data_IF_399329056745
#
_entry.id   IF_399329056745
#
_cell.length_a   1.000
_cell.length_b   1.000
_cell.length_c   1.000
_cell.angle_alpha   90.00
_cell.angle_beta   90.00
_cell.angle_gamma   90.00
#
_symmetry.space_group_name_H-M   'P 1'
#
loop_
_entity.id
_entity.type
_entity.pdbx_description
1 polymer ?
#
# COMPACT_ATOMS: atom_id res chain seq x y z
N UNK A 1 19.47 0.15 2.01
CA UNK A 1 18.94 0.75 1.05
C UNK A 1 17.62 1.38 2.41
N UNK A 2 17.73 2.41 3.08
CA UNK A 2 16.81 3.08 4.30
C UNK A 2 15.84 4.69 3.08
N UNK A 3 14.42 4.42 3.77
CA UNK A 3 13.38 5.24 2.96
C UNK A 3 13.98 6.68 3.81
N UNK A 4 13.56 7.50 3.16
CA UNK A 4 13.37 9.11 3.69
C UNK A 4 12.58 9.62 3.42
N UNK A 5 12.21 9.27 1.86
CA UNK A 5 11.21 10.30 1.37
C UNK A 5 9.86 9.48 1.51
N UNK A 6 8.74 10.25 1.67
CA UNK A 6 7.17 10.40 1.87
C UNK A 6 6.79 10.65 0.47
N UNK A 7 5.26 9.59 0.54
CA UNK A 7 4.47 9.89 -0.89
C UNK A 7 3.29 9.60 -0.59
N UNK A 8 2.40 10.55 -0.14
CA UNK A 8 0.88 10.01 0.13
C UNK A 8 -0.02 10.51 -1.60
N UNK A 9 -0.94 9.49 -1.45
CA UNK A 9 -2.01 9.26 -2.36
C UNK A 9 -3.13 10.35 -1.95
N UNK A 10 -3.43 10.91 -3.26
CA UNK A 10 -4.47 12.16 -3.21
C UNK A 10 -5.78 11.69 -2.56
N UNK A 11 -6.18 12.74 -1.93
CA UNK A 11 -7.06 12.39 -0.88
C UNK A 11 -8.94 11.92 -1.77
N UNK A 12 -8.90 12.26 -3.13
CA UNK A 12 -9.66 11.79 -3.85
C UNK A 12 -9.85 10.49 -4.12
N UNK A 13 -8.71 9.77 -4.52
CA UNK A 13 -8.47 8.30 -4.66
C UNK A 13 -8.29 7.84 -3.26
N UNK A 14 -7.84 7.98 -2.21
CA UNK A 14 -8.46 7.39 -0.58
C UNK A 14 -9.63 7.22 -0.53
N UNK A 15 -10.32 8.48 -1.08
CA UNK A 15 -12.21 8.35 -0.33
C UNK A 15 -12.76 7.30 -1.35
N UNK A 16 -12.21 7.61 -2.81
CA UNK A 16 -12.96 6.75 -3.76
C UNK A 16 -12.42 5.35 -3.53
N UNK A 17 -11.74 4.92 -2.84
CA UNK A 17 -11.09 3.31 -2.43
C UNK A 17 -11.87 2.40 -1.09
N UNK A 18 -12.32 3.92 -0.20
CA UNK A 18 -13.33 3.53 0.51
C UNK A 18 -14.49 3.51 0.65
N UNK A 19 -15.03 4.46 -0.76
CA UNK A 19 -16.83 3.74 -0.85
C UNK A 19 -16.51 2.61 -1.77
N UNK A 20 -15.59 2.05 -2.01
CA UNK A 20 -15.73 0.65 -3.13
C UNK A 20 -15.88 -0.58 -1.81
N UNK A 21 -16.75 -1.86 -2.61
CA UNK A 21 -16.97 -2.39 -1.31
C UNK A 21 -16.14 -3.53 -2.05
N UNK A 22 -14.77 -4.50 -1.03
CA UNK A 22 -14.31 -5.48 -1.38
C UNK A 22 -14.48 -6.90 -2.02
N UNK A 23 -14.47 -7.21 -3.54
CA UNK A 23 -14.83 -8.63 -3.47
C UNK A 23 -13.88 -9.85 -3.29
N UNK A 24 -13.78 -10.38 -1.68
CA UNK A 24 -13.04 -11.39 -1.41
C UNK A 24 -13.73 -12.85 -1.95
N UNK A 25 -12.29 -13.44 -3.01
CA UNK A 25 -13.04 -14.79 -3.47
C UNK A 25 -13.40 -16.04 -1.82
N UNK A 26 -13.81 -17.05 -2.28
CA UNK A 26 -14.44 -18.20 -2.00
C UNK A 26 -15.10 -17.99 -0.90
N UNK A 27 -16.23 -17.35 -1.09
CA UNK A 27 -17.52 -17.23 -0.23
C UNK A 27 -17.08 -16.74 1.27
N UNK A 28 -16.40 -15.45 1.13
CA UNK A 28 -16.03 -14.70 2.28
C UNK A 28 -14.50 -15.58 3.40
N UNK A 29 -13.96 -16.44 2.99
CA UNK A 29 -13.19 -16.96 3.39
C UNK A 29 -11.71 -16.26 3.45
N UNK A 30 -11.30 -15.78 1.79
CA UNK A 30 -10.54 -14.70 1.67
C UNK A 30 -10.79 -13.45 2.68
N UNK A 31 -11.72 -13.59 2.89
CA UNK A 31 -12.19 -11.75 4.01
C UNK A 31 -11.54 -12.16 5.42
N UNK A 32 -11.95 -13.50 5.70
CA UNK A 32 -11.52 -13.93 7.32
C UNK A 32 -9.45 -13.84 7.50
N UNK A 33 -9.25 -14.75 6.19
CA UNK A 33 -7.90 -15.09 6.15
C UNK A 33 -7.31 -13.70 6.47
N UNK A 34 -7.50 -12.41 5.45
CA UNK A 34 -7.29 -11.13 5.47
C UNK A 34 -7.44 -10.57 7.43
N UNK A 35 -8.69 -10.58 7.19
CA UNK A 35 -8.61 -9.57 8.74
C UNK A 35 -7.96 -10.64 9.54
N UNK A 36 -7.88 -11.64 9.93
CA UNK A 36 -6.86 -12.38 10.38
C UNK A 36 -4.91 -12.21 10.73
N UNK A 37 -4.72 -12.21 9.02
CA UNK A 37 -3.32 -12.42 9.10
C UNK A 37 -2.79 -10.95 8.94
N UNK A 38 -3.29 -10.35 7.67
CA UNK A 38 -2.82 -9.02 7.31
C UNK A 38 -3.40 -7.66 7.58
N UNK A 39 -4.83 -7.32 8.53
CA UNK A 39 -5.12 -6.42 8.58
C UNK A 39 -4.56 -6.05 9.93
N UNK A 40 -3.82 -5.22 9.97
CA UNK A 40 -3.23 -4.44 11.25
C UNK A 40 -3.85 -3.47 12.36
N UNK A 41 -3.95 -3.53 13.21
CA UNK A 41 -4.49 -2.64 14.71
C UNK A 41 -4.19 -1.10 14.26
N UNK A 42 -4.96 -0.64 14.25
CA UNK A 42 -5.26 1.52 14.37
C UNK A 42 -4.91 1.04 15.65
N UNK A 43 -4.52 2.92 15.76
CA UNK A 43 -4.11 3.15 16.87
C UNK A 43 -5.43 3.91 17.94
N UNK A 44 -6.41 3.64 17.14
CA UNK A 44 -7.39 3.79 17.70
C UNK A 44 -8.44 2.22 18.37
N UNK A 45 -7.31 1.38 17.58
CA UNK A 45 -7.89 -0.32 18.32
C UNK A 45 -8.65 -1.09 17.38
N UNK A 46 -9.36 -0.23 16.37
CA UNK A 46 -10.19 -0.87 14.90
C UNK A 46 -8.92 -1.67 14.06
N UNK A 47 -9.53 -2.45 13.33
CA UNK A 47 -8.78 -3.20 12.68
C UNK A 47 -8.81 -2.62 11.06
N UNK A 48 -7.52 -2.23 10.58
CA UNK A 48 -7.77 -1.93 9.21
C UNK A 48 -7.96 -2.55 8.05
N UNK A 49 -9.54 -1.46 7.53
CA UNK A 49 -10.29 -2.14 6.26
C UNK A 49 -9.09 -2.36 5.19
N UNK A 50 -9.83 -3.37 3.84
CA UNK A 50 -8.98 -3.49 2.70
C UNK A 50 -8.74 -2.46 2.02
N UNK A 51 -9.33 -1.36 2.27
CA UNK A 51 -8.96 0.48 1.74
C UNK A 51 -7.51 0.71 2.57
N UNK A 52 -8.04 0.48 3.68
CA UNK A 52 -6.73 1.22 4.50
C UNK A 52 -5.18 0.10 3.85
N UNK A 53 -5.13 -0.49 3.94
CA UNK A 53 -4.03 -1.48 3.83
C UNK A 53 -3.43 -1.18 2.41
N UNK A 54 -4.65 -1.29 0.97
CA UNK A 54 -4.58 -0.94 -0.26
C UNK A 54 -3.36 0.48 -0.06
N UNK A 55 -3.94 1.43 0.32
CA UNK A 55 -3.30 3.05 0.71
C UNK A 55 -2.62 2.64 1.26
N UNK A 56 -1.69 1.96 2.41
CA UNK A 56 -0.68 2.07 3.37
C UNK A 56 0.61 1.15 1.85
N UNK A 57 0.03 0.10 1.58
CA UNK A 57 1.09 -0.81 0.47
C UNK A 57 1.03 0.13 -0.33
N UNK A 58 0.34 0.80 -1.27
CA UNK A 58 0.55 1.64 -2.49
C UNK A 58 1.96 2.93 -1.99
N UNK A 59 1.28 3.54 -1.06
CA UNK A 59 2.12 4.55 -0.14
C UNK A 59 3.32 3.81 -0.30
N UNK A 60 3.37 2.80 0.42
CA UNK A 60 5.40 2.35 0.78
C UNK A 60 5.87 1.90 -0.35
N UNK A 61 4.96 1.32 -1.53
CA UNK A 61 5.65 1.22 -2.85
C UNK A 61 6.00 2.88 -3.61
N UNK A 62 5.03 3.61 -3.60
CA UNK A 62 5.52 4.72 -4.28
C UNK A 62 7.29 5.38 -3.37
N UNK A 63 6.97 5.04 -1.73
CA UNK A 63 8.16 5.76 -1.17
C UNK A 63 9.31 5.16 -1.48
N UNK A 64 9.61 3.59 -1.58
CA UNK A 64 10.55 3.10 -2.13
C UNK A 64 10.88 3.31 -3.51
N UNK A 65 10.16 3.82 -4.63
CA UNK A 65 10.04 4.16 -5.73
C UNK A 65 10.95 5.40 -5.83
N UNK A 66 9.84 6.64 -5.14
CA UNK A 66 10.20 8.09 -4.71
C UNK A 66 12.16 7.98 -4.52
N UNK A 67 12.23 7.33 -3.48
CA UNK A 67 13.77 6.97 -3.14
C UNK A 67 15.03 6.40 -3.88
N UNK A 68 14.24 5.46 -4.98
CA UNK A 68 15.45 5.18 -6.11
C UNK A 68 15.47 6.28 -6.68
N UNK A 69 14.40 6.88 -7.55
CA UNK A 69 14.65 7.96 -8.37
C UNK A 69 15.56 9.13 -7.67
N UNK A 70 15.60 9.29 -6.51
CA UNK A 70 16.16 10.54 -5.77
C UNK A 70 17.84 10.19 -5.81
N UNK A 71 17.98 8.74 -5.46
CA UNK A 71 19.10 8.20 -4.73
C UNK A 71 20.40 7.91 -6.80
N UNK A 72 19.37 8.10 -7.80
CA UNK A 72 20.03 7.24 -9.25
C UNK A 72 19.85 9.04 -9.41
N UNK A 73 19.13 10.42 -9.06
CA UNK A 73 19.09 11.31 -10.16
C UNK A 73 18.30 11.35 -11.05
N UNK A 74 16.93 10.77 -10.92
CA UNK A 74 16.23 10.56 -11.77
C UNK A 74 15.25 11.68 -11.75
N UNK A 75 14.24 12.49 -12.21
CA UNK A 75 13.62 13.29 -12.22
C UNK A 75 12.03 12.87 -11.90
N UNK A 76 11.89 13.12 -10.50
CA UNK A 76 10.18 12.66 -10.31
C UNK A 76 9.21 14.19 -10.43
N UNK A 77 8.27 13.48 -11.62
CA UNK A 77 6.66 14.10 -11.65
C UNK A 77 5.49 13.73 -10.91
N UNK A 78 5.28 14.23 -9.90
CA UNK A 78 4.16 14.21 -8.59
C UNK A 78 2.44 13.89 -9.57
N UNK A 79 2.71 14.75 -10.58
CA UNK A 79 1.68 14.68 -11.53
C UNK A 79 1.20 13.25 -12.17
N UNK A 80 2.36 12.94 -12.81
CA UNK A 80 2.96 11.42 -13.23
C UNK A 80 2.30 10.53 -11.96
N UNK A 81 3.20 10.74 -11.06
CA UNK A 81 3.22 9.37 -10.09
C UNK A 81 1.64 9.14 -9.44
N UNK A 82 1.04 10.46 -8.98
CA UNK A 82 -0.14 10.74 -9.10
C UNK A 82 -1.33 9.78 -9.72
N UNK A 83 -1.23 9.72 -10.70
CA UNK A 83 -2.43 9.44 -11.72
C UNK A 83 -1.61 7.97 -12.01
N UNK A 84 -0.68 7.19 -11.71
CA UNK A 84 0.07 5.86 -11.69
C UNK A 84 -0.23 5.35 -10.56
N UNK A 85 0.11 6.05 -9.14
CA UNK A 85 -0.30 5.34 -7.99
C UNK A 85 -1.84 4.99 -7.86
N UNK A 86 -2.62 5.93 -8.19
CA UNK A 86 -4.11 5.99 -8.47
C UNK A 86 -4.76 4.32 -9.12
N UNK A 87 -4.43 4.09 -10.34
CA UNK A 87 -4.57 3.19 -11.19
C UNK A 87 -4.33 1.78 -10.86
N UNK A 88 -2.71 1.51 -10.17
CA UNK A 88 -2.13 0.97 -9.30
C UNK A 88 -3.10 0.57 -7.77
N UNK A 89 -3.57 1.12 -7.55
CA UNK A 89 -4.57 1.40 -6.24
C UNK A 89 -5.68 0.62 -6.44
N UNK A 90 -6.55 0.86 -7.20
CA UNK A 90 -7.76 0.60 -8.02
C UNK A 90 -7.67 -0.91 -8.54
N UNK A 91 -6.69 -1.02 -9.21
CA UNK A 91 -6.34 -2.34 -9.54
C UNK A 91 -6.07 -3.32 -8.21
N UNK A 92 -5.29 -3.36 -7.40
CA UNK A 92 -4.80 -3.79 -6.06
C UNK A 92 -5.76 -4.03 -5.46
N UNK A 93 -6.67 -2.60 -4.94
CA UNK A 93 -8.22 -3.13 -4.34
C UNK A 93 -8.98 -4.27 -4.92
N UNK A 94 -8.94 -4.18 -6.39
CA UNK A 94 -9.85 -5.23 -6.85
C UNK A 94 -9.28 -6.46 -6.91
N UNK A 95 -7.95 -6.36 -6.23
CA UNK A 95 -7.15 -7.71 -6.41
C UNK A 95 -6.63 -8.23 -7.72
N UNK A 96 -6.54 -7.61 -8.53
CA UNK A 96 -5.77 -8.26 -10.27
C UNK A 96 -4.66 -8.37 -9.82
N UNK A 97 -3.90 -8.21 -8.92
CA UNK A 97 -2.75 -8.54 -8.32
C UNK A 97 -2.05 -7.89 -6.91
N UNK A 98 -1.29 -8.65 -6.02
CA UNK A 98 -1.21 -8.56 -4.87
C UNK A 98 0.66 -8.71 -4.69
N UNK A 99 0.68 -7.80 -3.71
CA UNK A 99 1.96 -8.39 -2.97
C UNK A 99 2.34 -9.61 -2.43
N UNK A 100 3.36 -10.01 -2.16
CA UNK A 100 3.51 -11.06 -1.33
C UNK A 100 2.94 -10.81 -0.17
N UNK A 101 2.74 -12.20 0.74
CA UNK A 101 1.79 -11.58 2.16
C UNK A 101 2.89 -10.63 2.96
N UNK A 102 4.15 -10.79 3.31
CA UNK A 102 5.03 -9.66 3.96
C UNK A 102 4.85 -7.96 3.06
N UNK A 103 4.68 -8.26 2.04
CA UNK A 103 4.33 -7.04 0.98
C UNK A 103 2.89 -6.24 2.06
N UNK A 104 2.23 -7.19 2.08
CA UNK A 104 0.87 -6.93 2.45
C UNK A 104 0.82 -6.71 4.10
N UNK A 105 1.54 -6.61 4.63
CA UNK A 105 1.97 -6.84 6.36
C UNK A 105 2.88 -5.98 6.49
N UNK A 106 3.82 -5.41 5.86
CA UNK A 106 4.72 -4.45 6.17
C UNK A 106 5.34 -3.24 5.36
N UNK A 107 4.70 -3.29 3.90
CA UNK A 107 4.91 -2.32 3.15
C UNK A 107 4.29 -0.71 3.79
N UNK A 108 4.90 0.35 3.45
CA UNK A 108 4.38 1.32 3.83
C UNK A 108 4.56 1.84 5.59
N UNK A 109 5.06 0.22 6.28
CA UNK A 109 5.37 0.99 7.89
C UNK A 109 6.74 1.37 8.53
N UNK A 110 6.78 1.77 9.25
CA UNK A 110 7.99 2.19 9.96
C UNK A 110 9.32 1.03 9.76
N UNK A 111 9.17 0.02 9.89
CA UNK A 111 9.73 -1.13 9.90
C UNK A 111 10.31 -1.31 8.83
N UNK A 112 10.08 -1.10 7.52
CA UNK A 112 10.37 -0.94 5.78
C UNK A 112 11.26 0.00 5.81
N UNK A 113 11.00 1.47 6.43
CA UNK A 113 12.02 2.62 6.39
C UNK A 113 13.20 2.00 7.11
N UNK A 114 13.33 1.44 8.20
CA UNK A 114 14.09 1.72 9.04
C UNK A 114 15.06 0.41 9.08
N UNK A 115 14.39 -0.89 7.94
CA UNK A 115 15.29 -1.94 8.06
C UNK A 115 15.85 -2.01 6.79
N UNK A 116 14.82 -1.56 5.65
CA UNK A 116 15.21 -1.61 3.94
C UNK A 116 14.27 -2.33 3.43
N UNK A 117 14.02 -2.23 2.12
CA UNK A 117 12.33 -3.10 1.70
C UNK A 117 13.46 -4.55 1.57
N UNK A 118 14.24 -5.04 1.34
CA UNK A 118 15.15 -6.58 1.94
C UNK A 118 13.84 -7.41 2.43
N UNK A 119 12.86 -6.85 3.34
CA UNK A 119 12.11 -7.69 4.51
C UNK A 119 10.66 -7.63 3.45
N UNK A 120 10.45 -7.47 2.57
CA UNK A 120 9.18 -7.22 1.82
C UNK A 120 10.04 -8.92 0.45
N UNK A 121 10.44 -9.71 0.42
CA UNK A 121 10.90 -11.13 0.26
C UNK A 121 10.63 -12.25 1.28
#
# INVERSE_FOLDING_TARGET
MFINTKFSLSDKTKAALHKLKPQFGFNGFGEAVYYRTYSRKKANGQQESWADTVIRVIQGIMEIRKQHYINNHLEWDDDHWQKYASEMAISMFKMEWLPPGRGLQFCGTDNVRQRGSAFLF
#
